data_IF_954961411004
#
_entry.id   IF_954961411004
#
_cell.length_a   1.000
_cell.length_b   1.000
_cell.length_c   1.000
_cell.angle_alpha   90.00
_cell.angle_beta   90.00
_cell.angle_gamma   90.00
#
_symmetry.space_group_name_H-M   'P 1'
#
loop_
_entity.id
_entity.type
_entity.pdbx_description
1 polymer ?
#
# COMPACT_ATOMS: atom_id res chain seq x y z
N UNK A 1 2.07 -64.72 -39.82
CA UNK A 1 1.87 -63.14 -40.13
C UNK A 1 1.11 -63.19 -38.53
N UNK A 2 0.91 -62.81 -37.75
CA UNK A 2 0.57 -62.13 -36.42
C UNK A 2 0.60 -60.97 -35.86
N UNK A 3 -0.35 -60.10 -36.33
CA UNK A 3 -0.69 -58.71 -36.02
C UNK A 3 -0.99 -58.72 -34.72
N UNK A 4 -0.50 -57.56 -34.01
CA UNK A 4 -0.70 -57.22 -33.09
C UNK A 4 -1.04 -55.75 -32.67
N UNK A 5 -2.64 -55.81 -32.01
CA UNK A 5 -3.20 -54.36 -32.02
C UNK A 5 -2.46 -54.12 -30.37
N UNK A 6 -2.31 -52.65 -30.67
CA UNK A 6 -1.88 -52.18 -29.68
C UNK A 6 -2.82 -50.96 -29.22
N UNK A 7 -3.57 -51.31 -28.47
CA UNK A 7 -4.85 -50.55 -27.44
C UNK A 7 -4.36 -49.23 -26.38
N UNK A 8 -4.20 -48.13 -27.14
CA UNK A 8 -3.76 -47.10 -26.36
C UNK A 8 -4.88 -46.21 -25.55
N UNK A 9 -4.94 -46.53 -24.17
CA UNK A 9 -6.40 -46.34 -23.24
C UNK A 9 -5.40 -44.51 -22.56
N UNK A 10 -6.17 -43.51 -23.83
CA UNK A 10 -6.42 -41.65 -23.34
C UNK A 10 -6.86 -41.78 -22.16
N UNK A 11 -6.16 -41.85 -20.86
CA UNK A 11 -6.68 -41.47 -19.56
C UNK A 11 -6.78 -39.80 -19.94
N UNK A 12 -8.01 -39.31 -19.22
CA UNK A 12 -8.39 -37.95 -19.56
C UNK A 12 -8.28 -37.84 -18.04
N UNK A 13 -7.21 -37.14 -17.68
CA UNK A 13 -6.81 -36.01 -16.52
C UNK A 13 -7.90 -34.80 -16.40
N UNK A 14 -9.10 -35.02 -15.69
CA UNK A 14 -10.27 -33.84 -15.18
C UNK A 14 -9.14 -32.94 -14.28
N UNK A 15 -8.71 -32.08 -14.64
CA UNK A 15 -8.29 -30.83 -13.77
C UNK A 15 -9.37 -30.50 -13.66
N UNK A 16 -9.75 -30.12 -12.13
CA UNK A 16 -10.20 -30.00 -11.04
C UNK A 16 -10.15 -28.26 -11.16
N UNK A 17 -10.59 -27.60 -11.82
CA UNK A 17 -10.77 -25.71 -11.57
C UNK A 17 -11.38 -25.83 -9.91
N UNK A 18 -10.43 -25.77 -9.10
CA UNK A 18 -10.92 -25.39 -7.96
C UNK A 18 -10.90 -23.90 -7.41
N UNK A 19 -12.82 -23.29 -8.43
CA UNK A 19 -13.03 -21.59 -8.19
C UNK A 19 -13.14 -21.83 -6.25
N UNK A 20 -12.17 -21.40 -5.90
CA UNK A 20 -12.00 -20.67 -4.74
C UNK A 20 -12.98 -19.78 -4.02
N UNK A 21 -13.66 -19.38 -3.09
CA UNK A 21 -14.30 -18.02 -2.73
C UNK A 21 -13.26 -16.94 -3.56
N UNK A 22 -14.21 -16.05 -4.28
CA UNK A 22 -13.37 -15.32 -5.18
C UNK A 22 -12.93 -14.04 -4.29
N UNK A 23 -11.75 -13.52 -4.27
CA UNK A 23 -10.68 -12.37 -3.25
C UNK A 23 -12.21 -11.25 -3.41
N UNK A 24 -12.10 -10.33 -2.00
CA UNK A 24 -12.73 -9.49 -2.27
C UNK A 24 -12.71 -8.53 -3.14
N UNK A 25 -13.51 -8.03 -3.97
CA UNK A 25 -13.04 -6.63 -5.06
C UNK A 25 -12.85 -5.08 -4.11
N UNK A 26 -11.83 -4.63 -4.17
CA UNK A 26 -11.12 -3.81 -3.22
C UNK A 26 -10.80 -2.94 -4.72
N UNK A 27 -11.94 -0.97 -4.23
CA UNK A 27 -11.80 -0.30 -5.66
C UNK A 27 -11.10 0.91 -4.72
N UNK A 28 -10.18 0.83 -5.82
CA UNK A 28 -9.04 2.41 -5.35
C UNK A 28 -10.34 3.72 -5.84
N UNK A 29 -10.12 4.07 -5.04
CA UNK A 29 -11.11 5.80 -4.96
C UNK A 29 -10.19 6.64 -5.20
N UNK A 30 -10.80 8.04 -4.98
CA UNK A 30 -9.56 9.01 -5.26
C UNK A 30 -7.93 9.03 -4.44
N UNK A 31 -7.30 9.46 -5.69
CA UNK A 31 -5.94 9.63 -4.86
C UNK A 31 -5.44 10.82 -5.28
N UNK A 32 -5.25 11.59 -4.06
CA UNK A 32 -4.10 12.99 -3.98
C UNK A 32 -2.66 12.60 -4.39
N UNK A 33 -1.99 13.54 -4.99
CA UNK A 33 -0.62 13.39 -4.86
C UNK A 33 -0.44 15.18 -4.83
N UNK A 34 0.76 15.17 -3.95
CA UNK A 34 1.38 16.54 -4.09
C UNK A 34 3.20 16.49 -3.96
N UNK A 35 3.25 16.78 -4.61
CA UNK A 35 4.79 16.86 -5.61
C UNK A 35 5.65 17.89 -4.87
N UNK A 36 6.99 17.67 -4.72
CA UNK A 36 7.68 18.63 -3.95
C UNK A 36 7.42 19.96 -5.10
N UNK A 37 7.34 21.35 -4.57
CA UNK A 37 8.02 22.50 -5.08
C UNK A 37 9.15 22.57 -5.19
N UNK A 38 10.36 22.03 -4.46
CA UNK A 38 11.76 21.83 -4.34
C UNK A 38 12.02 20.76 -3.98
N UNK A 39 12.41 19.85 -4.91
CA UNK A 39 13.36 18.23 -4.41
C UNK A 39 14.89 18.53 -4.43
N UNK A 40 15.36 18.66 -3.49
CA UNK A 40 16.72 18.76 -3.61
C UNK A 40 17.67 17.55 -3.10
N UNK A 41 16.77 16.83 -3.47
CA UNK A 41 17.55 15.09 -2.70
C UNK A 41 17.96 13.95 -3.45
N UNK A 42 17.70 14.28 -5.25
CA UNK A 42 18.56 13.81 -6.11
C UNK A 42 17.61 12.75 -6.52
N UNK A 43 18.22 11.83 -6.88
CA UNK A 43 17.32 10.45 -7.74
C UNK A 43 17.07 9.42 -6.54
N UNK A 44 18.19 9.29 -5.83
CA UNK A 44 18.30 7.83 -4.71
C UNK A 44 18.78 8.47 -3.64
N UNK A 45 17.53 8.72 -2.47
CA UNK A 45 18.30 9.99 -1.69
C UNK A 45 18.11 8.90 -0.90
N UNK A 46 18.72 9.07 0.75
CA UNK A 46 18.78 8.11 1.90
C UNK A 46 17.47 8.25 3.00
N UNK A 47 16.92 7.03 2.93
CA UNK A 47 15.49 7.29 3.72
C UNK A 47 15.66 6.47 4.74
N UNK A 48 14.54 7.08 6.04
CA UNK A 48 14.07 6.00 7.01
C UNK A 48 12.46 6.10 7.55
N UNK A 49 12.19 4.82 7.59
CA UNK A 49 10.97 5.12 8.08
C UNK A 49 10.86 5.89 9.35
N UNK A 50 10.31 6.79 9.89
CA UNK A 50 9.96 8.11 11.39
C UNK A 50 9.18 7.00 11.86
N UNK A 51 9.22 6.07 13.22
CA UNK A 51 8.60 5.81 13.85
C UNK A 51 7.53 6.42 14.23
N UNK A 52 8.09 7.94 14.74
CA UNK A 52 7.46 8.50 15.13
C UNK A 52 5.91 9.10 14.92
N UNK A 53 6.31 8.84 12.94
CA UNK A 53 4.90 9.34 11.88
C UNK A 53 4.59 8.20 11.76
N UNK A 54 4.54 6.69 12.27
CA UNK A 54 3.50 6.15 11.70
C UNK A 54 2.30 5.57 12.32
N UNK A 55 1.62 5.83 11.45
CA UNK A 55 -0.01 6.26 12.05
C UNK A 55 -0.93 4.94 11.84
N UNK A 56 -1.42 4.72 12.45
CA UNK A 56 -2.79 2.99 12.27
C UNK A 56 -3.97 3.60 12.85
N UNK A 57 -4.97 3.70 12.44
CA UNK A 57 -6.25 3.48 13.31
C UNK A 57 -6.53 1.69 13.82
N UNK A 58 -7.57 1.73 14.86
CA UNK A 58 -7.38 0.28 15.47
C UNK A 58 -8.05 -0.60 14.26
N UNK A 59 -8.83 -0.27 13.40
CA UNK A 59 -9.31 -1.00 12.23
C UNK A 59 -8.40 -1.63 11.52
N UNK A 60 -7.28 -0.58 11.49
CA UNK A 60 -6.27 -0.59 10.16
C UNK A 60 -5.00 -1.12 10.66
N UNK A 61 -4.96 -1.71 12.38
CA UNK A 61 -3.49 -1.86 12.95
C UNK A 61 -2.90 -2.67 12.06
N UNK A 62 -3.97 -4.08 11.75
CA UNK A 62 -3.23 -5.08 11.11
C UNK A 62 -2.36 -4.55 9.14
N UNK A 63 -2.84 -3.46 8.87
CA UNK A 63 -2.43 -2.98 7.50
C UNK A 63 -1.02 -2.69 8.11
N UNK A 64 -0.31 -1.37 8.81
CA UNK A 64 0.62 -1.00 9.05
C UNK A 64 1.73 -1.47 8.67
N UNK A 65 1.93 -2.42 9.28
CA UNK A 65 3.15 -3.68 8.48
C UNK A 65 3.37 -3.92 7.13
N UNK A 66 2.27 -4.95 6.52
CA UNK A 66 2.56 -4.74 5.00
C UNK A 66 2.60 -3.92 4.20
N UNK A 67 1.77 -2.50 4.71
CA UNK A 67 2.26 -1.18 4.04
C UNK A 67 3.89 -0.92 3.79
N UNK A 68 3.97 -0.97 5.42
CA UNK A 68 5.52 -0.36 5.49
C UNK A 68 6.69 -1.05 4.71
N UNK A 69 6.74 -2.19 4.83
CA UNK A 69 7.33 -3.44 3.82
C UNK A 69 6.92 -2.81 2.51
N UNK A 70 5.81 -2.64 1.94
CA UNK A 70 5.62 -2.23 0.21
C UNK A 70 6.61 -1.25 -0.29
N UNK A 71 6.04 0.00 1.22
CA UNK A 71 7.09 1.33 0.47
C UNK A 71 7.90 1.24 0.52
N UNK A 72 8.64 0.52 1.35
CA UNK A 72 10.03 -0.30 1.62
C UNK A 72 10.70 -0.41 0.16
N UNK A 73 10.13 -1.69 0.26
CA UNK A 73 10.05 -2.33 -1.42
C UNK A 73 10.39 -1.60 -2.54
N UNK A 74 9.38 -0.46 -2.85
CA UNK A 74 9.27 0.32 -3.80
C UNK A 74 10.56 1.64 -3.69
N UNK A 75 10.74 1.85 -2.58
CA UNK A 75 11.47 2.99 -2.52
C UNK A 75 12.74 2.33 -3.13
N UNK A 76 13.19 0.90 -2.36
CA UNK A 76 14.41 0.18 -2.73
C UNK A 76 14.44 -0.24 -4.05
N UNK A 77 13.12 -0.42 -4.86
CA UNK A 77 13.35 -0.35 -6.19
C UNK A 77 13.66 0.54 -7.05
N UNK A 78 13.41 1.86 -6.31
CA UNK A 78 13.73 3.54 -7.00
C UNK A 78 15.20 3.18 -6.82
N UNK A 79 16.03 2.70 -6.26
CA UNK A 79 17.45 2.61 -5.54
C UNK A 79 17.90 3.53 -4.79
N UNK A 80 16.79 4.06 -4.13
CA UNK A 80 16.61 4.79 -2.44
C UNK A 80 17.45 3.61 -1.66
N UNK A 81 18.41 3.97 -0.54
CA UNK A 81 18.83 3.44 0.33
C UNK A 81 18.22 3.59 1.76
N UNK A 82 17.89 2.96 2.84
CA UNK A 82 17.44 2.85 3.93
C UNK A 82 18.70 2.83 4.76
N UNK A 83 18.60 3.74 5.93
CA UNK A 83 19.24 3.81 6.73
C UNK A 83 19.34 4.66 8.02
N UNK A 84 19.96 4.16 8.65
CA UNK A 84 19.42 5.06 10.62
C UNK A 84 18.57 6.20 10.08
N UNK A 85 17.86 6.71 11.01
CA UNK A 85 17.05 8.55 10.87
C UNK A 85 17.85 9.22 11.16
N UNK A 86 18.97 9.62 11.73
CA UNK A 86 19.88 10.67 11.66
C UNK A 86 20.62 10.28 10.58
N UNK A 87 21.11 9.72 9.65
CA UNK A 87 21.65 9.46 8.64
C UNK A 87 20.49 9.98 7.39
N UNK A 88 19.47 9.90 7.55
CA UNK A 88 18.22 9.87 6.40
C UNK A 88 18.35 11.82 5.72
N UNK A 89 17.92 11.55 4.57
CA UNK A 89 18.45 13.16 3.83
C UNK A 89 16.07 13.10 4.24
N UNK A 90 15.71 11.91 3.51
CA UNK A 90 14.61 12.28 4.01
C UNK A 90 13.74 10.89 5.11
N UNK A 91 12.76 11.59 5.31
CA UNK A 91 11.97 10.39 6.59
C UNK A 91 10.71 9.77 5.82
N UNK A 92 10.32 8.88 6.04
CA UNK A 92 8.90 8.63 5.76
C UNK A 92 8.26 8.20 6.67
N UNK A 93 7.01 8.83 6.38
CA UNK A 93 5.72 8.63 7.45
C UNK A 93 4.36 8.19 6.78
N UNK A 94 3.84 7.50 7.42
CA UNK A 94 2.84 6.70 6.75
C UNK A 94 1.42 6.65 7.82
N UNK A 95 0.57 6.80 7.24
CA UNK A 95 -0.66 6.76 7.49
C UNK A 95 -1.66 5.77 7.04
N UNK A 96 -2.37 4.58 7.81
CA UNK A 96 -3.86 3.82 7.34
C UNK A 96 -4.69 4.23 8.45
N UNK A 97 -5.80 4.58 7.71
CA UNK A 97 -7.05 4.32 8.29
C UNK A 97 -8.45 3.49 8.40
N UNK A 98 -8.87 3.03 8.83
CA UNK A 98 -10.59 2.62 8.49
C UNK A 98 -11.56 3.56 8.62
N UNK A 99 -12.50 3.37 8.09
CA UNK A 99 -13.52 4.11 8.17
C UNK A 99 -14.28 4.80 9.55
N UNK A 100 -13.94 3.56 10.68
CA UNK A 100 -14.81 3.41 11.75
C UNK A 100 -14.08 3.80 12.91
N UNK A 101 -12.41 4.54 13.02
CA UNK A 101 -11.11 4.65 13.78
C UNK A 101 -11.27 6.29 13.99
N UNK A 102 -10.94 6.52 12.57
CA UNK A 102 -10.14 7.54 13.00
C UNK A 102 -10.79 8.73 10.83
N UNK A 103 -11.41 9.91 11.21
CA UNK A 103 -11.75 10.43 10.28
C UNK A 103 -10.25 10.66 9.44
N UNK A 104 -10.71 10.40 8.01
CA UNK A 104 -9.95 10.99 6.93
C UNK A 104 -8.91 12.31 7.43
N UNK A 105 -9.66 13.15 7.70
CA UNK A 105 -9.38 14.87 8.28
C UNK A 105 -8.16 14.57 9.43
N UNK A 106 -8.07 13.55 10.50
CA UNK A 106 -7.62 13.49 11.50
C UNK A 106 -6.19 13.24 11.35
N UNK A 107 -6.11 12.24 10.16
CA UNK A 107 -5.03 11.49 9.64
C UNK A 107 -4.20 12.70 8.85
N UNK A 108 -4.77 13.35 7.74
CA UNK A 108 -4.47 14.33 7.25
C UNK A 108 -3.87 15.42 7.98
N UNK A 109 -4.45 15.66 9.25
CA UNK A 109 -3.74 16.58 10.19
C UNK A 109 -2.47 16.13 10.79
N UNK A 110 -2.56 14.76 11.00
CA UNK A 110 -1.71 14.59 11.66
C UNK A 110 0.05 14.54 11.06
N UNK A 111 -0.24 13.98 9.72
CA UNK A 111 0.24 13.89 8.56
C UNK A 111 1.12 14.93 7.91
N UNK A 112 0.31 16.43 8.44
CA UNK A 112 0.39 18.29 7.99
C UNK A 112 -0.36 17.78 6.14
N UNK A 113 -1.02 17.10 6.00
CA UNK A 113 -1.58 16.83 4.95
C UNK A 113 -3.14 17.94 4.86
N UNK A 114 -3.14 18.22 3.89
CA UNK A 114 -5.10 19.39 3.68
C UNK A 114 -5.95 18.22 3.04
N UNK A 115 -6.59 18.04 4.16
CA UNK A 115 -7.62 17.08 3.38
C UNK A 115 -8.39 17.24 2.07
N UNK A 116 -8.21 16.66 0.89
CA UNK A 116 -8.99 16.77 0.01
C UNK A 116 -9.63 15.59 -1.00
N UNK A 117 -10.48 14.63 0.34
CA UNK A 117 -10.59 13.24 -0.50
C UNK A 117 -12.04 13.48 0.11
N UNK A 118 -13.42 13.55 -0.54
CA UNK A 118 -14.38 12.91 -0.23
C UNK A 118 -14.83 11.92 -0.37
N UNK A 119 -15.12 10.93 0.48
CA UNK A 119 -16.12 9.37 -0.14
C UNK A 119 -17.23 9.56 0.19
N UNK A 120 -17.88 8.22 -0.86
CA UNK A 120 -19.17 7.95 -0.83
C UNK A 120 -19.83 7.31 0.75
N UNK A 121 -21.09 7.67 0.97
CA UNK A 121 -21.56 7.45 2.36
C UNK A 121 -21.80 5.76 3.14
N UNK A 122 -21.23 5.05 2.19
CA UNK A 122 -21.91 3.66 2.20
C UNK A 122 -20.94 2.70 1.99
N UNK A 123 -19.71 2.61 1.59
CA UNK A 123 -18.92 1.59 1.63
C UNK A 123 -18.06 1.13 2.97
N UNK A 124 -17.24 0.02 2.93
CA UNK A 124 -16.50 0.20 4.00
C UNK A 124 -14.98 0.78 3.47
N UNK A 125 -14.37 1.79 3.95
CA UNK A 125 -13.43 2.64 3.47
C UNK A 125 -12.45 2.71 4.33
N UNK A 126 -11.03 2.68 3.16
CA UNK A 126 -9.94 2.98 3.86
C UNK A 126 -8.73 4.03 3.46
N UNK A 127 -8.33 4.69 4.11
CA UNK A 127 -7.02 5.72 3.39
C UNK A 127 -6.03 5.17 3.97
N UNK A 128 -4.55 5.19 2.64
CA UNK A 128 -3.28 5.38 2.90
C UNK A 128 -2.90 6.03 2.14
N UNK A 129 -2.10 7.05 3.21
CA UNK A 129 -1.09 7.91 3.18
C UNK A 129 0.13 7.80 3.37
N UNK A 130 0.93 7.85 2.52
CA UNK A 130 2.59 7.95 2.42
C UNK A 130 2.78 9.44 2.34
N UNK A 131 3.82 10.44 3.41
CA UNK A 131 4.27 11.95 3.46
C UNK A 131 5.61 11.39 3.57
N UNK A 132 6.54 12.07 2.79
CA UNK A 132 8.06 12.26 2.78
C UNK A 132 8.18 13.74 3.59
N UNK A 133 9.19 13.51 4.44
CA UNK A 133 9.35 15.02 5.21
C UNK A 133 10.79 15.00 4.88
N UNK A 134 11.32 16.46 5.16
CA UNK A 134 12.98 17.03 5.06
C UNK A 134 13.39 16.28 6.16
N UNK A 135 14.39 15.68 6.32
CA UNK A 135 15.37 14.93 7.33
C UNK A 135 15.63 15.94 8.58
N UNK A 136 15.80 17.41 8.10
CA UNK A 136 16.22 17.91 8.91
C UNK A 136 15.19 19.01 9.73
N UNK A 137 14.88 19.04 8.89
CA UNK A 137 13.33 19.89 9.20
C UNK A 137 12.21 19.32 9.54
N UNK A 138 11.93 18.13 9.27
CA UNK A 138 10.53 17.29 9.21
C UNK A 138 9.30 17.99 8.78
N UNK A 139 9.62 19.27 7.98
CA UNK A 139 8.58 19.40 6.90
C UNK A 139 8.20 18.70 5.60
N UNK A 140 6.83 18.35 5.83
CA UNK A 140 6.56 17.45 4.21
C UNK A 140 7.05 18.14 3.18
N UNK A 141 7.72 17.06 2.55
CA UNK A 141 8.60 17.84 0.77
C UNK A 141 7.53 17.52 -0.17
N UNK A 142 7.08 16.00 0.03
CA UNK A 142 6.34 15.69 -1.14
C UNK A 142 5.24 14.94 0.49
N UNK A 143 3.84 14.28 -0.87
CA UNK A 143 2.86 13.48 0.17
C UNK A 143 2.03 12.86 -0.56
N UNK A 144 1.42 11.49 -0.71
CA UNK A 144 0.11 11.05 -1.38
C UNK A 144 -0.49 10.36 -0.50
N UNK A 145 -2.07 10.11 -1.38
CA UNK A 145 -2.89 9.68 -0.48
C UNK A 145 -3.63 9.02 -1.32
N UNK A 146 -4.34 7.66 -1.24
CA UNK A 146 -5.39 6.97 -1.87
C UNK A 146 -6.50 6.54 -0.38
N UNK A 147 -7.37 6.74 -1.16
CA UNK A 147 -8.89 5.82 -0.56
C UNK A 147 -8.92 4.65 -1.09
N UNK A 148 -9.57 4.07 -0.34
CA UNK A 148 -9.85 2.49 -0.47
C UNK A 148 -11.72 2.04 -0.39
N UNK A 149 -11.89 1.46 -0.96
CA UNK A 149 -13.66 1.11 -0.85
C UNK A 149 -13.25 -0.58 -1.06
N UNK A 150 -13.97 -1.65 -0.05
CA UNK A 150 -13.92 -3.00 0.08
C UNK A 150 -15.51 -3.05 0.27
N UNK A 151 -15.83 -4.01 -0.61
CA UNK A 151 -17.36 -4.97 -0.26
C UNK A 151 -17.21 -5.92 0.80
N UNK A 152 -16.12 -6.57 0.95
CA UNK A 152 -16.03 -7.34 2.18
C UNK A 152 -14.79 -6.99 2.80
N UNK A 153 -14.31 -7.51 4.08
CA UNK A 153 -13.35 -7.50 4.56
C UNK A 153 -11.96 -8.00 3.58
N UNK A 154 -11.03 -7.52 3.82
CA UNK A 154 -9.83 -8.08 3.39
C UNK A 154 -9.01 -8.62 4.00
N UNK A 155 -8.89 -10.53 3.28
CA UNK A 155 -7.95 -11.24 4.27
C UNK A 155 -6.85 -10.87 4.20
N UNK A 156 -6.47 -11.55 5.12
CA UNK A 156 -5.05 -11.34 6.01
C UNK A 156 -3.90 -11.83 4.87
N UNK A 157 -4.01 -12.62 4.17
CA UNK A 157 -3.14 -13.58 3.08
C UNK A 157 -3.27 -12.59 1.98
N UNK A 158 -4.34 -11.68 1.39
CA UNK A 158 -3.90 -11.16 0.72
C UNK A 158 -3.63 -9.34 1.07
N UNK A 159 -3.26 -8.90 1.74
CA UNK A 159 -3.04 -7.79 2.77
C UNK A 159 -1.56 -7.22 1.84
N UNK A 160 -0.96 -8.17 1.84
CA UNK A 160 0.45 -7.92 1.08
C UNK A 160 0.51 -7.62 0.23
N UNK A 161 -0.41 -8.30 -0.90
CA UNK A 161 -0.49 -8.66 -2.13
C UNK A 161 -0.96 -7.23 -2.24
N UNK A 162 -1.99 -6.69 -1.87
CA UNK A 162 -2.72 -5.40 -1.81
C UNK A 162 -1.91 -3.68 -1.63
N UNK A 163 -1.22 -4.27 -0.40
CA UNK A 163 -0.56 -2.52 -0.27
C UNK A 163 1.01 -2.81 -0.97
N UNK A 164 1.04 -4.03 -1.60
CA UNK A 164 2.21 -3.93 -2.95
C UNK A 164 2.22 -3.00 -4.01
N UNK A 165 0.29 -3.42 -4.50
CA UNK A 165 -0.33 -2.91 -5.55
C UNK A 165 -0.43 -1.39 -5.39
N UNK A 166 -0.91 -0.84 -4.39
CA UNK A 166 -0.75 0.42 -3.06
C UNK A 166 0.16 1.28 -3.40
N UNK A 167 1.58 0.46 -2.90
CA UNK A 167 2.83 1.42 -3.08
C UNK A 167 2.98 1.48 -3.67
N UNK A 168 2.49 0.74 -4.94
CA UNK A 168 3.20 1.10 -6.45
C UNK A 168 2.21 2.21 -7.00
N UNK A 169 1.05 2.43 -6.47
CA UNK A 169 0.41 3.24 -7.15
C UNK A 169 0.53 4.91 -6.35
N UNK A 170 1.28 4.67 -5.11
CA UNK A 170 1.47 6.12 -4.50
C UNK A 170 3.08 6.83 -4.58
N UNK A 171 3.88 5.97 -5.27
CA UNK A 171 4.99 6.07 -5.29
C UNK A 171 5.86 6.24 -6.27
#
# INVERSE_FOLDING_TARGET
MRAALLSFTLATLLGGCSSGPAAPTVETGTMVVRPAEHWTYGTTPRYALAEQFQYAGNSAASWLEPVQQAVIRQLDGKGWRSVPLDEADVWVAIGVAGSQDMSDGEIFSRLGMTPGLNAAANARKGTLAVVLLDGHSQKAVWSSAIQLASDAPVAEEARGQLSQQLAAQLL
#
